data_IF_389150881396
#
_entry.id   IF_389150881396
#
_cell.length_a   1.000
_cell.length_b   1.000
_cell.length_c   1.000
_cell.angle_alpha   90.00
_cell.angle_beta   90.00
_cell.angle_gamma   90.00
#
_symmetry.space_group_name_H-M   'P 1'
#
loop_
_entity.id
_entity.type
_entity.pdbx_description
1 polymer ?
#
# COMPACT_ATOMS: atom_id res chain seq x y z
N UNK A 1 -11.19 12.60 -0.10
CA UNK A 1 -10.44 11.92 1.08
C UNK A 1 -9.47 12.33 1.28
N UNK A 2 -8.70 13.81 0.95
CA UNK A 2 -8.12 14.15 2.27
C UNK A 2 -8.33 14.92 3.11
N UNK A 3 -9.76 14.97 3.25
CA UNK A 3 -10.71 15.72 4.35
C UNK A 3 -10.25 14.79 5.95
N UNK A 4 -10.55 13.27 5.13
CA UNK A 4 -10.91 12.16 7.07
C UNK A 4 -9.17 12.50 7.12
N UNK A 5 -8.35 12.92 6.33
CA UNK A 5 -7.01 12.92 7.51
C UNK A 5 -6.56 14.26 7.63
N UNK A 6 -7.29 15.40 7.81
CA UNK A 6 -7.61 16.49 7.89
C UNK A 6 -8.05 16.63 9.60
N UNK A 7 -9.01 15.58 9.55
CA UNK A 7 -10.03 15.17 10.86
C UNK A 7 -9.09 14.86 12.05
N UNK A 8 -8.21 13.91 11.61
CA UNK A 8 -7.28 13.01 12.64
C UNK A 8 -6.28 13.81 13.05
N UNK A 9 -6.16 15.20 13.29
CA UNK A 9 -4.70 15.45 13.66
C UNK A 9 -4.24 15.65 14.95
N UNK A 10 -5.61 15.10 16.20
CA UNK A 10 -4.69 14.15 17.16
C UNK A 10 -4.65 13.24 17.38
N UNK A 11 -3.28 12.54 17.71
CA UNK A 11 -3.22 11.37 17.80
C UNK A 11 -4.38 10.26 18.85
N UNK A 12 -4.72 9.73 17.46
CA UNK A 12 -5.79 8.60 18.29
C UNK A 12 -5.97 7.24 17.50
N UNK A 13 -5.39 6.49 18.08
CA UNK A 13 -4.41 4.85 17.77
C UNK A 13 -5.62 4.87 16.68
N UNK A 14 -6.35 4.08 17.81
CA UNK A 14 -7.43 2.90 16.79
C UNK A 14 -8.02 4.00 15.33
N UNK A 15 -7.90 4.82 15.24
CA UNK A 15 -7.88 5.50 14.50
C UNK A 15 -7.20 5.63 13.45
N UNK A 16 -6.21 5.83 13.46
CA UNK A 16 -5.02 5.30 12.85
C UNK A 16 -4.60 4.51 12.40
N UNK A 17 -5.10 3.42 13.16
CA UNK A 17 -5.27 1.87 12.78
C UNK A 17 -5.82 1.31 11.69
N UNK A 18 -7.30 1.84 12.17
CA UNK A 18 -8.12 1.48 11.12
C UNK A 18 -8.36 2.14 9.89
N UNK A 19 -7.31 3.66 9.53
CA UNK A 19 -7.04 3.91 8.30
C UNK A 19 -5.97 3.50 8.12
N UNK A 20 -4.87 2.95 8.19
CA UNK A 20 -4.01 1.65 7.99
C UNK A 20 -4.39 0.77 7.47
N UNK A 21 -5.52 0.22 8.08
CA UNK A 21 -5.22 -1.08 7.18
C UNK A 21 -6.59 -0.97 5.81
N UNK A 22 -6.99 0.17 6.21
CA UNK A 22 -7.73 0.47 4.62
C UNK A 22 -6.58 0.86 3.92
N UNK A 23 -5.78 1.30 4.07
CA UNK A 23 -4.80 1.78 2.89
C UNK A 23 -4.38 0.74 2.65
N UNK A 24 -4.11 -0.08 3.78
CA UNK A 24 -3.03 -1.69 3.39
C UNK A 24 -3.87 -2.57 2.44
N UNK A 25 -5.66 -2.27 2.49
CA UNK A 25 -6.14 -3.38 1.67
C UNK A 25 -6.36 -2.77 0.03
N UNK A 26 -6.18 -1.63 0.36
CA UNK A 26 -6.01 -0.67 -1.09
C UNK A 26 -4.91 -1.12 -1.92
N UNK A 27 -3.73 -0.82 -1.27
CA UNK A 27 -2.59 -1.33 -1.72
C UNK A 27 -2.68 -2.69 -2.36
N UNK A 28 -3.42 -3.59 -1.29
CA UNK A 28 -3.27 -5.35 -1.90
C UNK A 28 -4.31 -5.29 -3.06
N UNK A 29 -5.43 -4.71 -3.21
CA UNK A 29 -5.89 -4.85 -4.32
C UNK A 29 -5.43 -4.08 -5.61
N UNK A 30 -4.67 -2.83 -5.65
CA UNK A 30 -3.57 -2.58 -6.50
C UNK A 30 -2.87 -3.47 -6.99
N UNK A 31 -2.11 -3.70 -6.07
CA UNK A 31 -0.88 -5.07 -6.15
C UNK A 31 -1.91 -5.89 -7.46
N UNK A 32 -2.40 -6.50 -6.50
CA UNK A 32 -3.16 -7.91 -7.34
C UNK A 32 -3.93 -7.51 -8.76
N UNK A 33 -4.45 -6.28 -8.92
CA UNK A 33 -5.01 -5.99 -10.49
C UNK A 33 -3.69 -5.43 -11.15
N UNK A 34 -2.47 -5.12 -10.65
CA UNK A 34 -1.35 -4.96 -11.36
C UNK A 34 -0.87 -6.11 -12.06
N UNK A 35 -0.97 -7.32 -10.80
CA UNK A 35 -0.61 -8.59 -11.10
C UNK A 35 -0.94 -9.21 -12.22
N UNK A 36 -2.58 -8.90 -12.28
CA UNK A 36 -3.79 -9.72 -13.37
C UNK A 36 -3.07 -8.64 -14.44
N UNK A 37 -2.78 -7.70 -14.75
CA UNK A 37 -2.78 -7.05 -15.72
C UNK A 37 -0.92 -7.79 -16.64
N UNK A 38 -0.26 -7.43 -15.43
CA UNK A 38 0.92 -8.34 -16.46
C UNK A 38 1.04 -9.43 -16.26
N UNK A 39 0.12 -10.04 -15.95
CA UNK A 39 -0.49 -11.98 -16.57
C UNK A 39 -0.93 -12.00 -17.85
N UNK A 40 -1.89 -10.74 -18.27
CA UNK A 40 -2.26 -10.72 -19.49
C UNK A 40 -1.83 -10.36 -20.73
N UNK A 41 -0.56 -8.99 -20.18
CA UNK A 41 0.16 -8.30 -21.42
C UNK A 41 1.48 -9.35 -21.35
N UNK A 42 1.61 -10.44 -20.24
CA UNK A 42 2.99 -11.22 -20.88
C UNK A 42 2.88 -12.12 -21.75
N UNK A 43 1.50 -12.18 -22.70
CA UNK A 43 0.89 -13.08 -23.35
C UNK A 43 1.65 -12.41 -24.80
N UNK A 44 1.39 -11.34 -24.69
CA UNK A 44 2.57 -10.69 -25.89
C UNK A 44 3.44 -9.57 -25.29
N UNK A 45 4.62 -10.06 -24.91
CA UNK A 45 5.08 -9.21 -24.28
C UNK A 45 5.92 -7.96 -25.27
N UNK A 46 6.33 -8.38 -27.09
CA UNK A 46 6.70 -7.48 -27.47
C UNK A 46 5.59 -6.67 -27.69
N UNK A 47 4.63 -6.85 -28.20
CA UNK A 47 2.96 -5.19 -28.23
C UNK A 47 3.17 -4.73 -27.03
N UNK A 48 3.16 -5.55 -25.83
CA UNK A 48 2.83 -4.80 -24.35
C UNK A 48 3.86 -4.08 -23.62
N UNK A 49 5.04 -3.77 -24.43
CA UNK A 49 6.09 -4.19 -23.23
C UNK A 49 5.85 -2.52 -22.63
N UNK A 50 5.62 -1.86 -23.45
CA UNK A 50 5.49 -0.03 -22.77
C UNK A 50 4.23 -0.18 -21.34
N UNK A 51 3.36 -0.70 -21.82
CA UNK A 51 2.18 -0.77 -20.98
C UNK A 51 2.82 -1.62 -19.26
N UNK A 52 3.48 -3.11 -19.64
CA UNK A 52 4.04 -4.03 -18.86
C UNK A 52 5.33 -3.15 -17.61
N UNK A 53 6.32 -2.37 -18.59
CA UNK A 53 6.94 -1.56 -17.72
C UNK A 53 5.94 -0.84 -16.79
N UNK A 54 4.80 -0.12 -17.09
CA UNK A 54 4.03 0.65 -16.18
C UNK A 54 3.46 0.00 -15.29
N UNK A 55 2.69 -1.41 -15.34
CA UNK A 55 2.29 -2.21 -14.47
C UNK A 55 2.97 -2.80 -13.37
N UNK A 56 4.39 -2.53 -13.65
CA UNK A 56 5.27 -3.34 -13.07
C UNK A 56 5.73 -2.54 -12.06
N UNK A 57 6.23 -1.61 -12.22
CA UNK A 57 6.19 0.08 -11.93
C UNK A 57 5.30 0.26 -10.71
N UNK A 58 4.19 0.50 -10.86
CA UNK A 58 2.94 0.59 -10.50
C UNK A 58 2.82 -0.99 -9.24
N UNK A 59 2.95 -1.94 -9.74
CA UNK A 59 3.01 -2.84 -8.88
C UNK A 59 4.05 -2.99 -7.12
N UNK A 60 5.10 -1.86 -7.95
CA UNK A 60 6.36 -2.55 -6.79
C UNK A 60 6.35 -0.76 -5.88
N UNK A 61 5.64 0.10 -6.89
CA UNK A 61 5.19 1.13 -5.75
C UNK A 61 4.67 0.93 -4.64
N UNK A 62 3.36 0.37 -4.73
CA UNK A 62 2.83 -0.20 -4.27
C UNK A 62 2.70 -0.89 -2.86
N UNK A 63 3.71 -1.73 -3.67
CA UNK A 63 4.04 -2.40 -2.76
C UNK A 63 5.47 -1.98 -1.26
N UNK A 64 5.92 -1.72 -2.08
CA UNK A 64 7.00 -0.36 -1.15
C UNK A 64 6.00 0.67 0.07
N UNK A 65 5.16 1.02 -0.79
CA UNK A 65 4.13 1.78 0.25
C UNK A 65 3.34 1.07 0.90
N UNK A 66 3.09 -0.56 1.20
CA UNK A 66 2.21 -1.42 1.47
C UNK A 66 2.86 -1.61 3.09
N UNK A 67 4.46 -1.74 2.47
CA UNK A 67 5.96 -2.18 3.47
C UNK A 67 5.86 -1.03 4.59
N UNK A 68 6.36 -0.04 3.90
CA UNK A 68 6.43 1.29 4.81
C UNK A 68 5.04 1.34 5.96
N UNK A 69 3.53 1.16 5.94
CA UNK A 69 3.08 1.19 6.31
C UNK A 69 3.02 0.01 7.35
N UNK A 70 3.48 -1.14 7.28
CA UNK A 70 3.64 -2.49 8.02
C UNK A 70 4.82 -1.56 8.95
N UNK A 71 5.84 -1.47 8.34
CA UNK A 71 6.54 -1.18 9.55
C UNK A 71 6.38 0.18 10.10
N UNK A 72 5.49 1.12 10.13
CA UNK A 72 5.12 2.05 10.69
C UNK A 72 4.28 1.48 12.42
N UNK A 73 3.71 0.17 11.89
CA UNK A 73 2.83 -0.12 12.47
C UNK A 73 3.95 -1.24 13.63
N UNK A 74 4.75 -1.91 13.02
CA UNK A 74 5.38 -2.68 13.72
C UNK A 74 6.43 -1.80 15.06
N UNK A 75 6.63 -0.78 13.98
CA UNK A 75 7.68 0.52 14.82
C UNK A 75 7.04 1.08 16.47
N UNK A 76 5.59 1.41 16.28
CA UNK A 76 4.67 1.97 17.32
C UNK A 76 4.67 0.82 17.77
N UNK A 77 4.03 -0.18 17.74
CA UNK A 77 4.28 -1.40 19.14
C UNK A 77 5.03 -1.63 19.69
N UNK A 78 6.11 -1.55 19.13
CA UNK A 78 7.54 -1.94 19.67
C UNK A 78 8.01 -0.53 20.20
N UNK A 79 7.64 0.46 20.45
CA UNK A 79 7.47 1.58 21.06
C UNK A 79 6.96 1.74 22.26
N UNK A 80 5.61 1.53 22.54
CA UNK A 80 4.30 1.19 22.91
C UNK A 80 4.91 -0.11 24.35
N UNK A 81 5.32 -0.91 23.90
CA UNK A 81 6.35 -1.78 24.93
C UNK A 81 7.20 -1.66 25.72
N UNK A 82 8.04 -0.88 25.12
CA UNK A 82 9.36 -0.69 25.41
C UNK A 82 8.85 1.07 26.86
N UNK A 83 7.57 0.97 26.87
CA UNK A 83 7.40 2.26 27.20
C UNK A 83 6.31 1.70 28.37
N UNK A 84 5.76 0.32 28.92
CA UNK A 84 5.77 -0.34 29.48
C UNK A 84 6.68 -0.72 30.74
#
# INVERSE_FOLDING_TARGET
>A
AGQVFAHCQIPCGIYNDEMRIVMLQEHITTIKKSMDQINELSKDPGANANQLARWVMNKEDHADAFAEIVEEIVREAFAEAADE
#
